data_IF_978330482660
#
_entry.id   IF_978330482660
#
_cell.length_a   1.000
_cell.length_b   1.000
_cell.length_c   1.000
_cell.angle_alpha   90.00
_cell.angle_beta   90.00
_cell.angle_gamma   90.00
#
_symmetry.space_group_name_H-M   'P 1'
#
loop_
_entity.id
_entity.type
_entity.pdbx_description
1 polymer ?
#
# COMPACT_ATOMS: atom_id res chain seq x y z
N UNK A 1 -3.96 4.78 3.57
CA UNK A 1 -4.38 3.28 3.22
C UNK A 1 -5.65 3.13 2.49
N UNK A 2 -6.29 3.56 1.84
CA UNK A 2 -7.78 3.24 0.75
C UNK A 2 -7.06 2.21 -0.23
N UNK A 3 -5.69 2.64 -0.85
CA UNK A 3 -5.16 1.55 -1.76
C UNK A 3 -5.10 0.27 -1.45
N UNK A 4 -4.79 0.25 -0.24
CA UNK A 4 -3.73 -1.28 0.79
C UNK A 4 -5.39 -1.86 0.90
N UNK A 5 -6.20 -1.57 1.47
CA UNK A 5 -7.32 -2.15 1.64
C UNK A 5 -8.18 -2.35 0.29
N UNK A 6 -8.23 -1.71 -0.77
CA UNK A 6 -8.77 -2.33 -2.14
C UNK A 6 -7.57 -3.62 -2.43
N UNK A 7 -6.16 -3.50 -2.32
CA UNK A 7 -5.74 -4.10 -2.80
C UNK A 7 -6.10 -5.68 -2.11
N UNK A 8 -6.58 -5.90 -0.91
CA UNK A 8 -6.63 -6.92 -0.15
C UNK A 8 -8.40 -7.26 -0.31
N UNK A 9 -9.12 -6.40 -0.82
CA UNK A 9 -10.68 -6.63 -1.48
C UNK A 9 -10.61 -7.06 -2.56
N UNK A 10 -9.59 -6.34 -3.35
CA UNK A 10 -9.78 -7.28 -5.42
C UNK A 10 -9.04 -8.45 -5.11
N UNK A 11 -7.92 -8.74 -4.18
CA UNK A 11 -7.51 -10.16 -4.18
C UNK A 11 -8.43 -11.32 -3.46
N UNK A 12 -9.70 -10.50 -2.38
CA UNK A 12 -10.52 -11.58 -2.35
C UNK A 12 -11.15 -11.98 -3.29
N UNK A 13 -11.35 -11.00 -4.48
CA UNK A 13 -12.64 -11.55 -5.52
C UNK A 13 -12.12 -12.69 -6.33
N UNK A 14 -13.26 -13.43 -6.97
CA UNK A 14 -13.37 -14.67 -7.88
C UNK A 14 -12.13 -14.36 -9.28
N UNK A 15 -11.17 -15.02 -9.60
CA UNK A 15 -10.38 -14.47 -10.52
C UNK A 15 -11.34 -13.90 -11.61
N UNK A 16 -13.26 -14.77 -12.02
CA UNK A 16 -13.24 -14.28 -12.91
C UNK A 16 -13.76 -12.83 -13.21
N UNK A 17 -13.61 -11.69 -11.69
CA UNK A 17 -14.28 -10.34 -11.53
C UNK A 17 -13.08 -9.72 -11.73
N UNK A 18 -11.68 -9.76 -11.79
CA UNK A 18 -11.11 -8.53 -11.85
C UNK A 18 -10.25 -9.07 -10.83
N UNK A 19 -8.88 -9.53 -10.52
CA UNK A 19 -8.36 -9.17 -9.33
C UNK A 19 -7.02 -8.62 -9.50
N UNK A 20 -7.27 -7.38 -10.27
CA UNK A 20 -6.42 -6.22 -10.70
C UNK A 20 -6.60 -5.28 -10.37
N UNK A 21 -5.85 -4.23 -9.62
CA UNK A 21 -6.10 -2.93 -9.41
C UNK A 21 -4.83 -1.67 -10.41
N UNK A 22 -5.32 -1.24 -11.20
CA UNK A 22 -4.24 -0.44 -11.75
C UNK A 22 -3.81 0.56 -10.36
N UNK A 23 -2.73 0.04 -10.49
CA UNK A 23 -1.61 1.20 -9.63
C UNK A 23 -1.56 2.44 -10.79
N UNK A 24 -1.58 3.55 -9.92
CA UNK A 24 -0.75 4.79 -11.18
C UNK A 24 0.28 4.94 -11.65
N UNK A 25 0.32 5.09 -13.09
CA UNK A 25 1.53 4.63 -14.02
C UNK A 25 2.80 5.40 -13.28
N UNK A 26 2.63 6.03 -12.26
CA UNK A 26 3.72 6.64 -11.77
C UNK A 26 3.68 6.83 -9.94
N UNK A 27 4.08 6.05 -9.37
CA UNK A 27 3.73 5.23 -8.04
C UNK A 27 5.17 6.31 -7.26
N UNK A 28 6.21 6.29 -8.14
CA UNK A 28 7.12 6.31 -7.43
C UNK A 28 7.20 8.03 -6.27
N UNK A 29 6.49 8.91 -6.74
CA UNK A 29 7.11 9.96 -5.78
C UNK A 29 5.97 9.70 -4.45
N UNK A 30 4.68 9.47 -4.68
CA UNK A 30 3.50 9.27 -3.77
C UNK A 30 3.95 8.42 -3.00
N UNK A 31 4.38 6.99 -3.67
CA UNK A 31 4.14 5.71 -2.60
C UNK A 31 5.49 5.61 -1.72
N UNK A 32 6.60 5.80 -1.93
CA UNK A 32 7.98 5.45 -1.65
C UNK A 32 7.79 6.50 -0.26
N UNK A 33 7.51 7.79 -0.33
CA UNK A 33 7.90 9.19 0.16
C UNK A 33 6.76 8.81 1.39
N UNK A 34 5.35 8.60 1.12
CA UNK A 34 4.22 8.97 1.61
C UNK A 34 4.32 7.62 3.04
N UNK A 35 4.20 6.52 2.42
CA UNK A 35 4.60 4.81 2.92
C UNK A 35 5.46 5.26 3.97
N UNK A 36 6.68 5.55 3.61
CA UNK A 36 8.06 5.57 4.37
C UNK A 36 7.61 6.65 5.80
N UNK A 37 6.93 7.11 4.89
CA UNK A 37 6.75 9.03 6.33
C UNK A 37 5.37 8.52 6.76
N UNK A 38 4.49 7.29 6.68
CA UNK A 38 3.28 7.32 7.70
C UNK A 38 3.07 5.69 8.26
N UNK A 39 4.17 4.54 7.59
CA UNK A 39 4.10 3.54 8.38
C UNK A 39 5.24 3.50 8.66
N UNK A 40 5.62 1.86 9.69
CA UNK A 40 6.95 1.68 10.41
C UNK A 40 7.56 0.64 9.82
N UNK A 41 6.97 0.00 8.40
CA UNK A 41 7.48 -0.88 7.56
C UNK A 41 7.80 -0.42 5.98
N UNK A 42 8.62 -1.04 5.62
CA UNK A 42 8.96 -0.67 4.01
C UNK A 42 7.57 -0.50 3.67
N UNK A 43 7.18 0.75 2.79
CA UNK A 43 6.55 0.16 1.29
C UNK A 43 6.00 -0.84 0.91
N UNK A 44 5.09 -1.55 0.23
CA UNK A 44 5.09 -2.68 -0.61
C UNK A 44 5.92 -2.58 -2.02
N UNK A 45 6.42 -3.58 -2.58
CA UNK A 45 7.64 -3.43 -3.76
C UNK A 45 7.01 -3.33 -4.59
N UNK A 46 6.71 -3.02 -5.33
CA UNK A 46 5.86 -3.21 -7.16
C UNK A 46 6.98 -3.73 -8.06
N UNK A 47 6.72 -4.96 -8.49
CA UNK A 47 7.49 -5.33 -9.36
C UNK A 47 6.69 -5.94 -10.53
N UNK A 48 7.11 -5.94 -11.35
CA UNK A 48 6.28 -5.81 -12.93
C UNK A 48 4.73 -5.13 -13.00
N UNK A 49 4.56 -4.39 -12.55
CA UNK A 49 3.14 -3.70 -12.55
C UNK A 49 2.53 -4.29 -10.86
N UNK A 50 2.84 -4.71 -10.31
CA UNK A 50 2.77 -6.37 -9.26
C UNK A 50 2.93 -5.75 -7.96
N UNK A 51 1.66 -5.81 -6.81
CA UNK A 51 2.49 -5.47 -5.26
C UNK A 51 1.67 -6.99 -4.64
N UNK A 52 2.92 -7.77 -4.03
CA UNK A 52 2.44 -8.71 -3.48
C UNK A 52 1.71 -8.34 -1.97
N UNK A 53 0.86 -9.49 -1.61
CA UNK A 53 0.04 -8.76 -0.48
C UNK A 53 0.54 -9.40 0.78
N UNK A 54 0.57 -8.87 1.73
CA UNK A 54 1.14 -9.18 2.73
C UNK A 54 0.43 -11.20 3.55
N UNK A 55 1.15 -11.73 4.09
CA UNK A 55 0.87 -13.17 4.70
C UNK A 55 -0.08 -12.55 5.95
N UNK A 56 0.48 -11.63 6.79
CA UNK A 56 -0.40 -10.91 8.34
C UNK A 56 -1.01 -10.32 8.46
N UNK A 57 -1.99 -10.62 9.24
CA UNK A 57 -3.64 -9.96 9.01
C UNK A 57 -3.44 -8.38 8.92
N UNK A 58 -5.02 -8.21 8.62
CA UNK A 58 -5.46 -6.98 8.29
C UNK A 58 -5.12 -6.66 7.00
N UNK A 59 -4.01 -5.38 6.93
CA UNK A 59 -3.39 -5.05 5.27
C UNK A 59 -2.17 -5.34 5.81
N UNK A 60 -1.52 -5.77 7.12
CA UNK A 60 0.36 -6.09 6.92
C UNK A 60 1.00 -4.78 7.37
N UNK A 61 0.47 -3.23 7.26
CA UNK A 61 1.13 -2.53 7.79
C UNK A 61 0.19 -1.94 8.98
N UNK A 62 1.43 -1.07 9.97
CA UNK A 62 1.20 -0.31 11.01
C UNK A 62 1.25 1.06 10.52
N UNK A 63 0.47 2.02 11.11
CA UNK A 63 0.64 3.56 10.96
C UNK A 63 1.12 3.72 12.44
N UNK A 64 1.99 4.95 11.97
CA UNK A 64 3.26 5.26 12.76
C UNK A 64 2.71 6.75 12.94
N UNK A 65 2.30 7.22 14.05
CA UNK A 65 1.91 8.20 14.81
C UNK A 65 2.59 9.47 15.02
N UNK A 66 3.96 9.18 15.41
CA UNK A 66 5.18 9.63 15.69
C UNK A 66 5.75 10.37 14.25
N UNK A 67 5.79 9.20 12.88
CA UNK A 67 6.19 9.59 11.50
C UNK A 67 5.16 10.37 10.90
N UNK A 68 3.80 10.13 11.06
CA UNK A 68 2.72 11.25 10.70
C UNK A 68 2.82 12.88 11.35
N UNK A 69 3.15 12.85 12.89
CA UNK A 69 3.28 13.94 13.37
C UNK A 69 4.35 14.74 12.50
N UNK A 70 5.70 14.42 12.41
CA UNK A 70 7.09 14.75 12.10
C UNK A 70 6.31 15.11 10.16
N UNK A 71 5.99 14.61 9.25
CA UNK A 71 5.38 14.34 8.41
C UNK A 71 4.56 15.31 8.06
N UNK A 72 3.65 15.72 9.22
CA UNK A 72 2.45 16.45 8.67
C UNK A 72 2.94 18.40 8.75
N UNK A 73 4.18 18.44 9.63
CA UNK A 73 5.12 19.91 9.89
C UNK A 73 6.20 19.74 9.17
N UNK A 74 6.23 18.95 8.02
CA UNK A 74 7.52 19.66 7.45
C UNK A 74 6.66 19.91 6.40
#
# INVERSE_FOLDING_TARGET
MGWLINLHITASLPEHLSPYIETPLDPSWFWEEVMSAVCDKEPPKIVDGYVEISDEPGTGYSISIEKIKKFAIS
#
